data_IF_788447063972
#
_entry.id   IF_788447063972
#
_cell.length_a   1.000
_cell.length_b   1.000
_cell.length_c   1.000
_cell.angle_alpha   90.00
_cell.angle_beta   90.00
_cell.angle_gamma   90.00
#
_symmetry.space_group_name_H-M   'P 1'
#
loop_
_entity.id
_entity.type
_entity.pdbx_description
1 polymer ?
#
# COMPACT_ATOMS: atom_id res chain seq x y z
N UNK A 1 -14.80 -13.71 26.95
CA UNK A 1 -14.37 -13.88 25.49
C UNK A 1 -13.60 -12.90 25.19
N UNK A 2 -12.12 -12.93 25.23
CA UNK A 2 -10.91 -11.57 25.22
C UNK A 2 -11.13 -11.38 23.05
N UNK A 3 -11.89 -10.36 22.60
CA UNK A 3 -11.47 -9.88 21.78
C UNK A 3 -9.59 -9.37 21.17
N UNK A 4 -9.43 -10.54 21.12
CA UNK A 4 -8.06 -10.47 20.40
C UNK A 4 -7.73 -9.88 19.32
N UNK A 5 -8.08 -8.04 19.04
CA UNK A 5 -7.70 -7.87 17.98
C UNK A 5 -6.47 -7.99 17.15
N UNK A 6 -6.12 -8.87 16.40
CA UNK A 6 -5.40 -9.52 15.98
C UNK A 6 -4.45 -7.80 14.77
N UNK A 7 -3.85 -7.13 15.58
CA UNK A 7 -3.69 -6.14 14.86
C UNK A 7 -2.37 -6.56 13.90
N UNK A 8 -3.05 -6.18 12.52
CA UNK A 8 -2.08 -6.39 11.39
C UNK A 8 -1.36 -4.79 11.08
N UNK A 9 -0.04 -5.28 10.57
CA UNK A 9 1.12 -4.11 10.13
C UNK A 9 0.44 -4.17 8.65
N UNK A 10 0.27 -2.94 8.15
CA UNK A 10 0.45 -2.73 6.73
C UNK A 10 2.40 -2.78 6.40
N UNK A 11 2.68 -3.32 5.78
CA UNK A 11 4.25 -3.50 5.41
C UNK A 11 4.58 -3.09 3.73
N UNK A 12 3.68 -3.56 3.22
CA UNK A 12 3.52 -2.63 1.77
C UNK A 12 2.48 -1.65 1.29
N UNK A 13 2.16 -1.17 0.21
CA UNK A 13 1.11 -0.38 0.04
C UNK A 13 1.74 -0.01 -1.70
N UNK A 14 0.40 -0.03 -2.78
CA UNK A 14 0.02 0.04 -4.25
C UNK A 14 -0.98 1.12 -4.20
N UNK A 15 -0.92 2.11 -5.31
CA UNK A 15 -1.90 3.05 -6.09
C UNK A 15 -2.02 2.42 -7.10
N UNK A 16 -3.63 1.58 -7.68
CA UNK A 16 -3.87 1.58 -8.86
C UNK A 16 -4.87 2.78 -8.89
N UNK A 17 -4.56 3.36 -10.39
CA UNK A 17 -5.70 4.09 -10.86
C UNK A 17 -6.29 3.74 -12.31
N UNK A 18 -7.36 3.93 -12.70
CA UNK A 18 -8.01 3.99 -13.92
C UNK A 18 -7.53 4.09 -15.29
N UNK A 19 -6.43 5.34 -15.13
CA UNK A 19 -5.85 5.85 -16.04
C UNK A 19 -4.33 5.19 -16.44
N UNK A 20 -4.00 4.22 -15.51
CA UNK A 20 -2.44 3.93 -15.55
C UNK A 20 -2.91 2.12 -15.72
N UNK A 21 -2.23 2.16 -17.04
CA UNK A 21 -2.08 0.51 -17.43
C UNK A 21 -0.53 0.11 -16.85
N UNK A 22 -0.07 -1.10 -16.45
CA UNK A 22 0.69 -1.58 -16.59
C UNK A 22 0.68 -3.09 -16.07
N UNK A 23 1.77 -4.16 -15.68
CA UNK A 23 1.80 -5.04 -15.06
C UNK A 23 1.87 -5.57 -13.90
N UNK A 24 1.68 -6.47 -13.12
CA UNK A 24 1.91 -6.21 -11.91
C UNK A 24 3.07 -6.11 -11.49
N UNK A 25 3.55 -5.61 -10.27
CA UNK A 25 4.68 -5.53 -9.58
C UNK A 25 5.00 -6.80 -9.08
N UNK A 26 4.34 -7.86 -8.67
CA UNK A 26 4.78 -8.47 -7.93
C UNK A 26 4.89 -10.03 -8.52
N UNK A 27 4.34 -10.48 -10.06
CA UNK A 27 4.41 -11.68 -10.64
C UNK A 27 4.75 -11.22 -12.11
N UNK A 28 4.99 -10.02 -12.65
CA UNK A 28 5.06 -9.76 -13.79
C UNK A 28 3.81 -9.73 -14.83
N UNK A 29 2.29 -10.42 -14.11
CA UNK A 29 1.39 -10.43 -15.65
C UNK A 29 1.29 -9.45 -15.98
N UNK A 30 0.69 -9.53 -16.99
CA UNK A 30 0.06 -8.31 -17.94
C UNK A 30 -1.46 -8.83 -17.73
N UNK A 31 -1.75 -7.58 -16.99
CA UNK A 31 -3.08 -7.58 -16.36
C UNK A 31 -3.76 -6.79 -17.20
N UNK A 32 -5.45 -6.79 -17.57
CA UNK A 32 -6.28 -6.17 -18.29
C UNK A 32 -5.97 -4.69 -17.68
N UNK A 33 -6.34 -3.53 -18.66
CA UNK A 33 -5.84 -2.23 -18.54
C UNK A 33 -7.42 -2.01 -17.76
N UNK A 34 -8.14 -2.43 -17.20
CA UNK A 34 -9.32 -2.63 -16.32
C UNK A 34 -9.01 -2.72 -14.55
N UNK A 35 -8.97 -1.56 -14.11
CA UNK A 35 -8.94 -1.24 -12.39
C UNK A 35 -9.36 -2.68 -11.55
N UNK A 36 -10.78 -2.52 -12.15
CA UNK A 36 -11.56 -3.68 -11.34
C UNK A 36 -10.24 -5.00 -11.50
N UNK A 37 -10.00 -5.17 -12.73
CA UNK A 37 -9.09 -6.78 -12.83
C UNK A 37 -7.76 -6.56 -12.16
N UNK A 38 -7.00 -5.31 -12.69
CA UNK A 38 -6.05 -4.93 -11.58
C UNK A 38 -5.94 -5.50 -10.34
N UNK A 39 -7.55 -4.65 -9.36
CA UNK A 39 -7.24 -4.88 -8.00
C UNK A 39 -7.58 -6.27 -7.45
N UNK A 40 -8.32 -6.74 -8.48
CA UNK A 40 -9.37 -8.28 -8.06
C UNK A 40 -7.98 -9.18 -7.85
N UNK A 41 -6.61 -9.10 -9.32
CA UNK A 41 -5.58 -9.73 -9.31
C UNK A 41 -4.90 -9.70 -8.00
N UNK A 42 -4.97 -8.58 -7.28
CA UNK A 42 -3.68 -8.10 -6.06
C UNK A 42 -4.36 -8.29 -5.07
N UNK A 43 -5.69 -8.51 -4.82
CA UNK A 43 -6.36 -9.37 -3.81
C UNK A 43 -6.65 -10.44 -3.71
N UNK A 44 -6.65 -11.58 -4.74
CA UNK A 44 -6.62 -12.60 -4.75
C UNK A 44 -5.35 -13.56 -5.17
N UNK A 45 -4.26 -12.91 -5.61
CA UNK A 45 -2.96 -14.16 -5.76
C UNK A 45 -2.24 -13.22 -5.21
N UNK A 46 -2.13 -11.99 -4.21
CA UNK A 46 -1.06 -11.21 -3.62
C UNK A 46 -1.33 -10.99 -2.14
N UNK A 47 -2.36 -10.87 -1.83
CA UNK A 47 -3.40 -11.54 -0.49
C UNK A 47 -3.14 -9.64 0.20
N UNK A 48 -3.59 -8.91 -0.85
CA UNK A 48 -3.47 -7.38 -0.66
C UNK A 48 -5.44 -7.36 0.14
N UNK A 49 -5.17 -5.75 0.94
CA UNK A 49 -6.28 -5.64 1.02
C UNK A 49 -6.35 -3.99 0.95
N UNK A 50 -7.98 -4.39 0.37
CA UNK A 50 -8.47 -2.52 0.19
C UNK A 50 -8.62 -1.38 1.12
N UNK A 51 -7.77 -0.50 1.21
CA UNK A 51 -7.84 0.27 2.27
C UNK A 51 -8.64 1.43 1.78
N UNK A 52 -8.18 2.05 0.49
CA UNK A 52 -9.20 3.60 0.12
C UNK A 52 -9.06 2.98 -1.38
N UNK A 53 -10.34 3.57 -1.78
CA UNK A 53 -10.93 3.85 -3.00
C UNK A 53 -11.65 5.12 -2.87
N UNK A 54 -11.22 5.89 -4.19
CA UNK A 54 -11.67 7.34 -4.06
C UNK A 54 -11.48 7.75 -5.49
N UNK A 55 -12.17 8.94 -6.15
CA UNK A 55 -11.81 9.43 -7.15
C UNK A 55 -10.81 10.86 -7.34
N UNK A 56 -10.21 11.07 -7.77
CA UNK A 56 -9.56 12.29 -8.33
C UNK A 56 -10.32 13.17 -9.50
N UNK A 57 -10.14 14.34 -9.65
CA UNK A 57 -10.28 15.10 -10.55
C UNK A 57 -8.88 16.31 -10.94
N UNK A 58 -9.00 16.20 -12.14
CA UNK A 58 -7.84 17.10 -12.85
C UNK A 58 -8.30 17.91 -14.05
N UNK A 59 -8.14 19.13 -14.53
CA UNK A 59 -8.47 19.73 -15.22
C UNK A 59 -7.73 19.06 -16.93
N UNK A 60 -7.98 19.21 -17.64
CA UNK A 60 -7.05 18.45 -18.94
C UNK A 60 -6.83 19.82 -19.66
N UNK A 61 -5.28 19.92 -20.16
CA UNK A 61 -4.82 21.21 -20.10
C UNK A 61 -5.28 21.58 -21.62
N UNK A 62 -5.69 20.94 -22.35
CA UNK A 62 -5.79 21.26 -23.65
C UNK A 62 -7.22 21.62 -23.94
N UNK A 63 -8.45 21.40 -23.25
CA UNK A 63 -9.88 22.06 -23.30
C UNK A 63 -10.74 22.26 -22.22
N UNK A 64 -9.29 22.20 -20.75
CA UNK A 64 -10.15 22.10 -19.50
C UNK A 64 -11.49 21.65 -19.14
N UNK A 65 -11.70 20.46 -19.86
CA UNK A 65 -12.33 19.01 -19.51
C UNK A 65 -11.91 18.65 -18.29
N UNK A 66 -13.28 18.42 -17.41
CA UNK A 66 -12.68 17.73 -16.15
C UNK A 66 -12.60 16.43 -16.21
N UNK A 67 -11.10 15.67 -16.18
CA UNK A 67 -10.79 14.30 -16.23
C UNK A 67 -11.32 13.80 -14.63
N UNK A 68 -11.94 12.71 -14.94
CA UNK A 68 -11.93 12.35 -13.54
C UNK A 68 -11.79 10.96 -13.63
N UNK A 69 -10.70 10.23 -12.42
CA UNK A 69 -10.04 9.36 -12.46
C UNK A 69 -9.85 8.23 -11.08
N UNK A 70 -10.87 7.39 -11.03
CA UNK A 70 -10.72 6.52 -9.89
C UNK A 70 -9.51 5.88 -9.62
N UNK A 71 -9.10 6.55 -7.90
CA UNK A 71 -7.87 5.75 -7.20
C UNK A 71 -8.07 4.97 -6.18
N UNK A 72 -7.34 3.91 -6.46
CA UNK A 72 -7.55 2.81 -5.58
C UNK A 72 -6.21 2.51 -4.54
N UNK A 73 -6.23 2.58 -3.44
CA UNK A 73 -5.02 2.25 -2.45
C UNK A 73 -4.91 0.90 -1.65
N UNK A 74 -4.35 -0.27 -1.68
CA UNK A 74 -4.17 -1.82 -1.49
C UNK A 74 -3.23 -1.65 -0.66
N UNK A 75 -3.16 -2.38 0.43
CA UNK A 75 -2.15 -3.19 1.61
C UNK A 75 -1.48 -4.44 1.50
N UNK A 76 -0.48 -4.71 1.88
CA UNK A 76 -0.17 -6.21 2.14
C UNK A 76 -0.17 -5.84 3.72
N UNK A 77 -0.48 -6.94 4.74
CA UNK A 77 -0.71 -7.56 5.65
C UNK A 77 0.59 -8.51 6.18
N UNK A 78 1.34 -7.95 7.17
CA UNK A 78 1.74 -8.99 7.69
C UNK A 78 1.57 -9.32 9.14
N UNK A 79 1.72 -10.64 9.21
CA UNK A 79 1.36 -11.44 10.41
C UNK A 79 2.40 -10.88 11.72
N UNK A 80 1.68 -10.85 13.17
CA UNK A 80 2.48 -10.12 14.21
C UNK A 80 3.45 -11.37 14.75
N UNK A 81 3.55 -12.41 14.42
CA UNK A 81 4.42 -13.76 13.69
C UNK A 81 5.65 -13.31 13.13
N UNK A 82 4.95 -12.89 11.70
CA UNK A 82 6.48 -12.34 10.95
C UNK A 82 7.16 -11.12 11.28
N UNK A 83 6.21 -10.26 12.08
CA UNK A 83 7.21 -8.46 12.34
C UNK A 83 7.83 -9.27 13.77
N UNK A 84 7.43 -10.06 14.48
CA UNK A 84 8.61 -10.61 15.76
C UNK A 84 10.58 -11.07 15.12
N UNK A 85 10.29 -11.55 13.33
CA UNK A 85 11.62 -11.71 13.09
C UNK A 85 12.37 -10.49 12.42
N UNK A 86 11.38 -9.94 11.83
CA UNK A 86 11.93 -8.57 11.64
C UNK A 86 12.59 -7.64 12.76
N UNK A 87 14.32 -7.51 13.12
CA UNK A 87 14.25 -7.13 13.77
C UNK A 87 14.16 -5.53 14.15
N UNK A 88 13.76 -4.90 15.53
CA UNK A 88 13.46 -4.15 16.03
C UNK A 88 14.16 -2.95 15.25
N UNK A 89 13.70 -2.17 14.51
CA UNK A 89 15.26 -0.71 14.31
C UNK A 89 15.54 -0.51 15.40
N UNK A 90 16.89 -0.28 15.91
CA UNK A 90 17.46 0.33 17.20
C UNK A 90 16.98 1.22 17.58
N UNK A 91 16.25 1.49 18.61
CA UNK A 91 16.39 2.88 18.64
C UNK A 91 17.56 3.10 19.80
N UNK A 92 18.40 3.49 19.04
CA UNK A 92 19.96 4.47 19.38
C UNK A 92 19.37 5.64 20.67
N UNK A 93 19.75 4.95 21.37
CA UNK A 93 19.42 5.92 23.10
C UNK A 93 20.52 6.47 22.96
N UNK A 94 20.38 8.24 23.08
CA UNK A 94 21.38 8.91 23.61
C UNK A 94 22.04 8.93 23.82
N UNK A 95 23.60 8.11 23.89
CA UNK A 95 24.74 8.09 25.16
C UNK A 95 24.89 9.38 25.52
N UNK A 96 24.48 9.25 26.99
CA UNK A 96 24.77 10.26 28.25
C UNK A 96 26.30 10.91 27.82
N UNK A 97 26.62 12.44 27.45
CA UNK A 97 27.32 12.59 27.42
C UNK A 97 28.53 12.76 28.80
N UNK A 98 29.29 12.24 29.12
CA UNK A 98 30.42 12.34 30.01
C UNK A 98 31.02 13.90 29.95
N UNK A 99 30.27 14.75 30.89
CA UNK A 99 31.44 15.81 31.25
C UNK A 99 32.52 15.61 31.67
N UNK A 100 33.31 15.51 31.06
CA UNK A 100 34.93 15.44 32.19
C UNK A 100 35.45 16.43 32.84
N UNK A 101 35.90 16.29 34.01
CA UNK A 101 37.18 16.84 34.44
C UNK A 101 36.95 18.54 34.22
#
# INVERSE_FOLDING_TARGET
>A
MSNQESLFKINSTIMLSSNLSGCCKECSLHIGSLLDEVMNHYIQQHGYILLFIGSESDRDFNDYSLISTTVVILGKTISLSEFKTASPLVDEQPSEVESIG
#
